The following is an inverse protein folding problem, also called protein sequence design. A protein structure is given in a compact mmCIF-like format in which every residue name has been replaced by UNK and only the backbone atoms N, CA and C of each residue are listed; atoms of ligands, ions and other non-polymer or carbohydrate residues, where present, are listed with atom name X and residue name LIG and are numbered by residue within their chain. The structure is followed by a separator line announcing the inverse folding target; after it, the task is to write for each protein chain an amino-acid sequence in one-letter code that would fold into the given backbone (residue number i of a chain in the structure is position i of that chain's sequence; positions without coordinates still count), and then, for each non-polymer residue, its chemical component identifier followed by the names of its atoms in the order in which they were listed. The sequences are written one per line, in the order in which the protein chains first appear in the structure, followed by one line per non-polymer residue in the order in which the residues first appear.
data_IF_087901793690
#
_entry.id   IF_087901793690
#
_cell.length_a   1.000
_cell.length_b   1.000
_cell.length_c   1.000
_cell.angle_alpha   90.00
_cell.angle_beta   90.00
_cell.angle_gamma   90.00
#
_symmetry.space_group_name_H-M   'P 1'
#
loop_
_entity.id
_entity.type
_entity.pdbx_description
1 polymer ?
#
# COMPACT_ATOMS: atom_id res chain seq x y z
N UNK A 1 4.36 -0.05 3.12
CA UNK A 1 4.74 0.57 1.72
C UNK A 1 3.45 0.86 1.12
N UNK A 2 2.09 0.48 1.29
CA UNK A 2 0.58 1.55 0.86
C UNK A 2 0.34 2.71 1.31
N UNK A 3 0.71 2.68 3.02
CA UNK A 3 0.10 3.46 3.43
C UNK A 3 1.39 4.56 4.30
N UNK A 4 1.91 3.76 4.71
CA UNK A 4 3.31 4.44 5.99
C UNK A 4 5.00 3.88 5.84
N UNK A 5 4.74 2.53 5.14
CA UNK A 5 6.59 2.51 5.39
C UNK A 5 7.07 2.68 3.64
N UNK A 6 7.81 3.28 3.93
CA UNK A 6 9.10 4.75 3.46
C UNK A 6 10.40 4.41 4.19
N UNK A 7 11.23 4.21 2.69
CA UNK A 7 12.80 4.60 3.22
C UNK A 7 12.96 6.13 3.15
N UNK A 8 13.63 6.38 3.95
CA UNK A 8 13.64 8.07 3.61
C UNK A 8 15.27 7.90 4.03
N UNK A 9 15.73 8.63 2.99
CA UNK A 9 17.21 9.10 2.96
C UNK A 9 17.79 10.76 2.69
N UNK A 10 18.32 11.04 3.33
CA UNK A 10 19.62 12.47 3.53
C UNK A 10 19.82 12.87 2.51
N UNK A 11 20.35 13.93 1.93
CA UNK A 11 21.31 14.13 0.81
C UNK A 11 22.60 13.21 0.68
N UNK A 12 23.05 13.10 1.46
CA UNK A 12 24.45 11.96 1.58
C UNK A 12 23.86 10.79 1.13
N UNK A 13 22.55 10.05 1.05
CA UNK A 13 22.22 8.86 0.82
C UNK A 13 22.07 8.05 1.96
N UNK A 14 22.17 8.72 2.98
CA UNK A 14 22.29 7.95 3.93
C UNK A 14 20.69 7.53 4.82
N UNK A 15 20.41 6.61 5.33
CA UNK A 15 18.71 6.43 5.68
C UNK A 15 18.79 6.77 7.10
N UNK A 16 18.04 8.19 7.49
CA UNK A 16 17.42 8.84 8.19
C UNK A 16 16.24 7.80 9.30
N UNK A 17 15.43 6.60 8.47
CA UNK A 17 14.53 5.80 8.96
C UNK A 17 14.65 4.39 9.39
N UNK A 18 16.25 4.03 9.81
CA UNK A 18 16.08 2.38 9.70
C UNK A 18 15.89 1.73 10.49
N UNK A 19 15.90 2.06 11.98
CA UNK A 19 15.02 1.58 13.34
C UNK A 19 13.69 1.20 13.54
N UNK A 20 13.36 0.39 14.91
CA UNK A 20 11.91 0.14 15.24
C UNK A 20 11.08 1.52 15.54
N UNK A 21 11.72 1.98 16.00
CA UNK A 21 11.30 3.43 16.06
C UNK A 21 10.97 4.44 15.03
N UNK A 22 11.41 4.82 14.12
CA UNK A 22 11.80 5.53 12.85
C UNK A 22 10.63 4.82 11.24
N UNK A 23 11.00 3.79 11.31
CA UNK A 23 10.58 2.69 10.46
C UNK A 23 8.83 2.44 10.53
N UNK A 24 8.15 3.12 10.25
CA UNK A 24 6.77 3.10 10.44
C UNK A 24 5.56 1.23 9.74
N UNK A 25 6.14 0.30 10.00
CA UNK A 25 5.65 -0.76 10.34
C UNK A 25 3.74 -0.65 10.25
N UNK A 26 3.14 -1.09 9.38
CA UNK A 26 1.61 -1.37 10.25
C UNK A 26 1.31 -2.21 11.37
N UNK A 27 0.90 -1.92 12.75
CA UNK A 27 0.44 -2.97 13.69
C UNK A 27 -0.58 -3.38 13.20
N UNK A 28 -1.21 -4.50 13.83
CA UNK A 28 -2.44 -5.06 13.88
C UNK A 28 -3.81 -4.56 14.12
N UNK A 29 -3.70 -3.52 15.12
CA UNK A 29 -4.77 -2.50 15.36
C UNK A 29 -4.83 -1.46 14.28
N UNK A 30 -4.07 -1.20 13.51
CA UNK A 30 -4.08 -0.48 11.89
C UNK A 30 -4.95 -1.05 10.81
N UNK A 31 -5.26 -2.31 11.16
CA UNK A 31 -5.97 -2.66 9.84
C UNK A 31 -7.35 -3.30 10.62
N UNK A 32 -8.15 -3.74 9.59
CA UNK A 32 -9.49 -3.88 10.07
C UNK A 32 -9.38 -5.76 10.15
N UNK A 33 -10.37 -6.00 10.32
CA UNK A 33 -10.68 -7.83 10.13
C UNK A 33 -10.36 -8.12 8.27
N UNK A 34 -9.85 -8.58 8.16
CA UNK A 34 -9.67 -9.25 6.56
C UNK A 34 -10.45 -10.31 6.43
N UNK A 35 -11.09 -10.75 5.41
CA UNK A 35 -11.66 -12.21 5.11
C UNK A 35 -10.90 -12.15 4.22
N UNK A 36 -10.33 -13.39 4.06
CA UNK A 36 -9.78 -14.07 2.94
C UNK A 36 -10.16 -15.10 2.50
N UNK A 37 -10.62 -15.00 1.24
CA UNK A 37 -11.12 -15.85 -0.30
C UNK A 37 -9.98 -16.42 -1.16
N UNK A 38 -10.04 -17.92 -0.86
CA UNK A 38 -8.74 -18.54 -1.49
C UNK A 38 -9.41 -18.84 -2.91
N UNK A 39 -9.00 -18.80 -4.03
CA UNK A 39 -9.68 -18.82 -5.64
C UNK A 39 -8.84 -20.11 -6.28
N UNK A 40 -9.04 -21.14 -5.48
CA UNK A 40 -8.68 -22.30 -5.86
C UNK A 40 -8.59 -22.76 -7.86
N UNK A 41 -7.35 -22.53 -8.19
CA UNK A 41 -7.02 -22.82 -9.70
C UNK A 41 -5.99 -23.94 -9.75
N UNK A 42 -6.31 -25.54 -9.73
CA UNK A 42 -4.86 -26.22 -9.96
C UNK A 42 -4.31 -26.25 -11.41
N UNK A 43 -3.11 -26.86 -10.88
CA UNK A 43 -2.26 -26.68 -12.35
C UNK A 43 -2.16 -28.14 -12.65
N UNK A 44 -2.60 -28.59 -14.13
CA UNK A 44 -2.76 -30.30 -14.49
C UNK A 44 -1.58 -30.74 -14.80
N UNK A 45 -0.21 -29.75 -14.58
CA UNK A 45 1.24 -29.97 -15.16
C UNK A 45 1.78 -29.94 -14.22
N UNK A 46 1.82 -29.93 -12.65
CA UNK A 46 2.17 -30.14 -11.73
C UNK A 46 1.40 -31.33 -10.54
N UNK A 47 2.38 -32.00 -9.83
CA UNK A 47 1.90 -32.49 -8.77
C UNK A 47 0.86 -31.86 -7.85
N UNK A 48 -0.24 -32.56 -7.18
CA UNK A 48 -1.24 -32.43 -6.60
C UNK A 48 -1.90 -30.98 -7.06
N UNK A 49 -1.52 -30.45 -8.20
CA UNK A 49 -2.45 -29.39 -8.88
C UNK A 49 -1.82 -28.20 -8.33
N UNK A 50 -0.30 -27.98 -7.44
CA UNK A 50 0.35 -27.12 -6.85
C UNK A 50 0.53 -25.54 -7.82
N UNK A 51 0.36 -24.27 -7.22
CA UNK A 51 0.75 -23.43 -7.75
C UNK A 51 1.79 -22.21 -6.30
N UNK A 52 2.44 -21.65 -7.13
CA UNK A 52 4.12 -20.64 -6.51
C UNK A 52 2.73 -19.35 -5.93
N UNK A 53 2.55 -19.34 -4.71
CA UNK A 53 2.04 -18.45 -4.20
C UNK A 53 2.95 -17.12 -3.09
N UNK A 54 4.06 -16.97 -3.50
CA UNK A 54 5.32 -16.71 -2.35
C UNK A 54 5.04 -15.05 -2.58
N UNK A 55 4.37 -14.23 -3.81
CA UNK A 55 4.15 -13.04 -3.66
C UNK A 55 3.37 -12.18 -4.00
N UNK A 56 2.12 -13.08 -4.76
CA UNK A 56 0.56 -13.16 -4.90
C UNK A 56 -0.23 -11.63 -4.32
N UNK A 57 0.35 -12.23 -2.88
CA UNK A 57 -0.46 -11.52 -1.51
C UNK A 57 0.22 -9.81 -2.01
N UNK A 58 1.18 -9.81 -2.14
CA UNK A 58 1.75 -8.25 -2.20
C UNK A 58 2.00 -7.11 -3.25
N UNK A 59 1.63 -7.84 -4.45
CA UNK A 59 1.15 -6.92 -5.47
C UNK A 59 0.00 -6.24 -5.56
N UNK A 60 -1.13 -6.49 -5.16
CA UNK A 60 -2.30 -5.42 -5.52
C UNK A 60 -2.95 -5.12 -3.82
N UNK A 61 -1.98 -4.89 -2.76
CA UNK A 61 -2.60 -4.00 -1.57
C UNK A 61 -2.03 -2.36 -2.12
N UNK A 62 -0.91 -2.03 -2.93
CA UNK A 62 -1.12 -0.86 -3.16
C UNK A 62 -2.08 0.00 -4.56
N UNK A 63 -2.24 -0.89 -5.20
CA UNK A 63 -3.18 -0.73 -6.27
C UNK A 63 -4.61 -0.45 -5.68
N UNK A 64 -4.88 -1.55 -4.46
CA UNK A 64 -5.97 -1.83 -3.97
C UNK A 64 -6.67 -0.38 -3.35
N UNK A 65 -5.73 -0.13 -2.48
CA UNK A 65 -5.25 1.45 -1.34
C UNK A 65 -5.83 2.62 -2.28
N UNK A 66 -4.72 2.82 -3.72
CA UNK A 66 -5.05 3.94 -4.48
C UNK A 66 -6.40 3.62 -4.48
N UNK A 67 -6.92 2.78 -5.32
CA UNK A 67 -8.28 2.68 -5.73
C UNK A 67 -9.69 2.81 -4.64
N UNK A 68 -9.09 2.58 -3.44
CA UNK A 68 -10.29 3.16 -2.38
C UNK A 68 -9.94 3.89 -1.99
N UNK A 69 -8.79 4.83 -2.09
CA UNK A 69 -9.21 6.59 -1.87
C UNK A 69 -9.77 7.15 -2.99
N UNK A 70 -9.57 6.46 -4.36
CA UNK A 70 -9.92 7.20 -5.38
C UNK A 70 -11.41 7.30 -5.30
N UNK A 71 -12.16 6.15 -5.31
CA UNK A 71 -13.42 5.61 -4.61
C UNK A 71 -14.05 6.78 -3.23
N UNK A 72 -13.30 6.74 -2.53
CA UNK A 72 -13.70 8.16 -1.30
C UNK A 72 -13.73 9.18 -1.40
N UNK A 73 -12.53 9.76 -1.98
CA UNK A 73 -12.85 10.92 -1.93
C UNK A 73 -12.11 11.55 -3.33
N UNK A 74 -12.56 10.64 -4.49
CA UNK A 74 -12.15 11.48 -6.04
C UNK A 74 -10.77 11.83 -6.06
N UNK A 75 -9.79 11.03 -5.75
CA UNK A 75 -8.20 11.87 -5.67
C UNK A 75 -7.44 11.07 -6.56
N UNK A 76 -6.63 11.14 -7.33
CA UNK A 76 -5.66 10.03 -8.00
C UNK A 76 -4.38 9.85 -7.10
N UNK A 77 -3.85 9.27 -6.58
CA UNK A 77 -2.32 9.40 -6.02
C UNK A 77 -1.81 8.60 -6.65
N UNK A 78 -0.48 8.88 -7.15
CA UNK A 78 0.70 7.90 -8.13
C UNK A 78 1.63 7.87 -7.89
N UNK A 79 1.61 7.91 -6.27
CA UNK A 79 2.96 7.58 -5.52
C UNK A 79 3.25 7.21 -4.25
N UNK A 80 3.52 6.02 -3.80
CA UNK A 80 3.18 5.52 -2.62
C UNK A 80 4.54 5.71 -1.61
N UNK A 81 4.22 5.48 -0.59
CA UNK A 81 3.37 5.41 -0.08
C UNK A 81 2.26 6.76 0.41
N UNK A 82 0.88 6.10 0.41
CA UNK A 82 -0.23 6.70 0.45
C UNK A 82 -0.16 7.90 1.98
N UNK A 83 0.20 8.36 2.44
CA UNK A 83 0.25 8.58 3.61
C UNK A 83 -0.80 9.79 4.04
N UNK A 84 -1.66 9.93 5.00
CA UNK A 84 -2.39 10.76 5.71
C UNK A 84 -1.92 12.50 5.07
N UNK A 85 -0.39 12.79 5.43
CA UNK A 85 -0.24 13.91 5.01
C UNK A 85 0.02 13.83 3.42
N UNK A 86 0.17 13.10 2.00
CA UNK A 86 0.06 12.94 1.20
C UNK A 86 -1.67 12.82 0.55
N UNK A 87 -2.54 12.14 1.26
CA UNK A 87 -3.74 12.61 1.10
C UNK A 87 -4.37 13.84 1.09
N UNK A 88 -3.83 14.30 2.14
CA UNK A 88 -4.38 15.69 2.65
C UNK A 88 -3.76 16.85 1.72
N UNK A 89 -2.62 16.77 1.17
CA UNK A 89 -1.69 17.92 0.47
C UNK A 89 -2.39 17.66 -0.76
N UNK A 90 -2.95 16.04 -1.81
CA UNK A 90 -4.05 16.19 -2.93
C UNK A 90 -5.16 16.64 -2.75
N UNK A 91 -6.02 16.56 -1.48
CA UNK A 91 -7.51 16.99 -1.16
C UNK A 91 -7.19 18.54 -1.26
N UNK A 92 -6.51 19.30 -0.89
CA UNK A 92 -6.54 20.64 -0.53
C UNK A 92 -6.56 21.34 -1.76
N UNK A 93 -5.28 20.75 -2.77
CA UNK A 93 -5.36 21.14 -4.14
C UNK A 93 -6.44 20.52 -4.74
N UNK A 94 -7.02 19.63 -4.41
CA UNK A 94 -8.65 19.43 -5.33
C UNK A 94 -9.10 20.84 -5.05
N UNK A 95 -9.61 21.11 -3.69
CA UNK A 95 -10.68 22.24 -3.09
C UNK A 95 -9.78 23.33 -4.19
N UNK A 96 -8.90 23.77 -3.62
CA UNK A 96 -8.05 25.02 -4.16
C UNK A 96 -8.72 25.04 -5.48
N UNK A 97 -8.51 24.06 -6.31
CA UNK A 97 -8.70 24.03 -7.46
C UNK A 97 -10.33 24.33 -8.50
N UNK A 98 -10.99 24.24 -7.21
CA UNK A 98 -12.67 24.34 -7.54
C UNK A 98 -12.64 25.73 -7.18
N UNK A 99 -11.93 26.44 -6.71
CA UNK A 99 -12.48 28.46 -6.29
C UNK A 99 -11.50 28.89 -7.67
#
# INVERSE_FOLDING_TARGET
MALNEEYIYNQKGRMENPGFLDYRMPVASDLPMIETIIVEVPNPKHPYGVRGVGEVGIVPPIPAVANAIHDAVGIRLREAPMSPVKVLKALNQKNGANR
#
